data_IF_976820844928
#
_entry.id   IF_976820844928
#
_cell.length_a   1.000
_cell.length_b   1.000
_cell.length_c   1.000
_cell.angle_alpha   90.00
_cell.angle_beta   90.00
_cell.angle_gamma   90.00
#
_symmetry.space_group_name_H-M   'P 1'
#
loop_
_entity.id
_entity.type
_entity.pdbx_description
1 polymer ?
#
# COMPACT_ATOMS: atom_id res chain seq x y z
N UNK A 1 11.12 11.83 -9.95
CA UNK A 1 10.90 10.95 -10.80
C UNK A 1 12.36 9.84 -10.25
N UNK A 2 13.62 10.12 -9.81
CA UNK A 2 14.55 8.95 -9.69
C UNK A 2 13.82 7.41 -9.20
N UNK A 3 13.29 7.95 -8.40
CA UNK A 3 12.59 6.34 -7.26
C UNK A 3 11.68 5.72 -8.22
N UNK A 4 10.67 6.22 -8.85
CA UNK A 4 9.82 5.24 -10.18
C UNK A 4 10.47 4.87 -10.92
N UNK A 5 11.76 5.71 -11.76
CA UNK A 5 12.30 4.90 -12.73
C UNK A 5 13.67 3.64 -12.68
N UNK A 6 14.15 3.28 -11.46
CA UNK A 6 14.95 2.75 -10.51
C UNK A 6 13.59 1.67 -10.58
N UNK A 7 12.46 1.83 -10.26
CA UNK A 7 11.70 0.63 -9.53
C UNK A 7 11.28 -0.18 -10.67
N UNK A 8 10.91 0.59 -11.28
CA UNK A 8 10.11 0.15 -13.02
C UNK A 8 11.43 -0.73 -13.38
N UNK A 9 12.48 0.13 -14.19
CA UNK A 9 14.01 -0.89 -14.25
C UNK A 9 14.13 -2.17 -14.84
N UNK A 10 14.18 -2.45 -13.38
CA UNK A 10 14.55 -4.44 -13.23
C UNK A 10 13.22 -5.41 -13.90
N UNK A 11 12.13 -4.42 -14.61
CA UNK A 11 10.82 -5.19 -14.84
C UNK A 11 10.35 -4.45 -16.37
N UNK A 12 11.55 -4.45 -16.81
CA UNK A 12 11.49 -3.93 -18.43
C UNK A 12 10.90 -4.76 -19.48
N UNK A 13 9.79 -4.86 -20.24
CA UNK A 13 8.82 -5.54 -21.01
C UNK A 13 8.08 -6.22 -20.21
N UNK A 14 7.65 -5.78 -19.16
CA UNK A 14 6.25 -6.40 -18.05
C UNK A 14 5.48 -5.57 -18.26
N UNK A 15 4.16 -5.63 -18.28
CA UNK A 15 2.60 -4.81 -17.45
C UNK A 15 3.06 -4.91 -16.11
N UNK A 16 3.38 -3.47 -15.58
CA UNK A 16 3.67 -3.36 -14.00
C UNK A 16 2.52 -2.95 -13.44
N UNK A 17 1.86 -3.47 -12.24
CA UNK A 17 0.52 -2.59 -11.66
C UNK A 17 1.33 -2.16 -10.04
N UNK A 18 0.77 -0.94 -10.16
CA UNK A 18 1.20 -0.40 -8.76
C UNK A 18 0.01 0.35 -7.86
N UNK A 19 0.29 -0.42 -6.75
CA UNK A 19 -0.97 0.07 -5.72
C UNK A 19 -0.61 0.82 -5.13
N UNK A 20 -1.00 2.04 -4.49
CA UNK A 20 -0.47 3.07 -3.73
C UNK A 20 -1.63 3.25 -3.20
N UNK A 21 -1.89 4.53 -2.17
CA UNK A 21 -2.62 5.40 -0.99
C UNK A 21 -2.80 6.40 -2.04
N UNK A 22 -3.97 7.39 -2.03
CA UNK A 22 -4.80 8.59 -2.48
C UNK A 22 -3.31 9.76 -1.74
N UNK A 23 -1.69 9.51 -1.36
CA UNK A 23 -1.21 10.86 -1.40
C UNK A 23 -1.62 12.01 -2.65
N UNK A 24 -1.62 13.19 -2.59
CA UNK A 24 -1.50 13.88 -3.40
C UNK A 24 0.31 14.03 -4.09
N UNK A 25 1.28 13.40 -3.57
CA UNK A 25 2.41 13.55 -4.29
C UNK A 25 2.61 12.28 -5.78
N UNK A 26 1.32 11.23 -5.68
CA UNK A 26 1.42 10.14 -6.94
C UNK A 26 0.64 10.68 -7.94
N UNK A 27 -0.02 11.98 -8.10
CA UNK A 27 -1.07 12.74 -9.02
C UNK A 27 -0.39 13.70 -9.13
N UNK A 28 0.77 14.30 -9.66
CA UNK A 28 1.64 15.47 -9.56
C UNK A 28 1.43 15.34 -11.16
N UNK A 29 1.57 16.75 -11.76
CA UNK A 29 1.75 16.42 -13.45
C UNK A 29 2.76 16.36 -13.88
N UNK A 30 4.18 15.84 -13.35
CA UNK A 30 5.12 15.02 -13.64
C UNK A 30 5.15 13.67 -13.84
N UNK A 31 4.09 13.14 -12.83
CA UNK A 31 3.70 11.51 -12.58
C UNK A 31 2.97 11.60 -13.97
N UNK A 32 1.92 12.14 -13.66
CA UNK A 32 0.87 11.90 -15.02
C UNK A 32 1.81 12.32 -16.29
N UNK A 33 2.20 12.91 -16.87
CA UNK A 33 3.37 12.93 -17.40
C UNK A 33 4.48 11.73 -18.10
N UNK A 34 5.01 11.47 -17.15
CA UNK A 34 5.76 10.35 -16.98
C UNK A 34 5.01 8.81 -17.28
N UNK A 35 4.37 8.63 -16.62
CA UNK A 35 2.58 7.65 -16.58
C UNK A 35 1.93 7.55 -18.55
N UNK A 36 1.98 8.84 -19.09
CA UNK A 36 1.65 8.96 -19.97
C UNK A 36 3.02 8.36 -20.86
N UNK A 37 3.90 8.58 -20.82
CA UNK A 37 5.03 8.28 -21.79
C UNK A 37 5.30 6.62 -21.10
N UNK A 38 4.75 5.99 -20.09
CA UNK A 38 5.77 4.68 -19.90
C UNK A 38 3.88 3.80 -19.68
N UNK A 39 3.09 3.67 -20.69
CA UNK A 39 2.15 2.56 -20.72
C UNK A 39 1.97 1.31 -20.16
N UNK A 40 3.09 0.77 -20.42
CA UNK A 40 3.25 -0.56 -19.58
C UNK A 40 3.19 -0.56 -17.50
N UNK A 41 3.34 0.94 -16.96
CA UNK A 41 3.03 0.83 -15.74
C UNK A 41 1.62 1.56 -15.41
N UNK A 42 0.97 0.76 -14.50
CA UNK A 42 -0.42 1.10 -14.52
C UNK A 42 -0.68 1.30 -12.50
N UNK A 43 -1.14 2.33 -12.37
CA UNK A 43 -1.57 2.66 -11.08
C UNK A 43 -2.87 2.75 -10.34
N UNK A 44 -2.90 1.87 -9.72
CA UNK A 44 -3.57 1.49 -8.83
C UNK A 44 -3.89 2.16 -7.92
N UNK A 45 -5.19 2.90 -7.40
CA UNK A 45 -5.25 3.62 -5.77
C UNK A 45 -6.02 2.30 -5.02
N UNK A 46 -6.45 2.71 -3.75
CA UNK A 46 -6.95 1.54 -2.83
C UNK A 46 -7.93 3.30 -2.78
N UNK A 47 -9.18 2.67 -2.36
CA UNK A 47 -10.16 3.31 -1.75
C UNK A 47 -10.11 4.39 -0.51
N UNK A 48 -10.59 5.75 -0.86
CA UNK A 48 -10.74 6.90 0.42
C UNK A 48 -10.73 5.76 1.52
N UNK A 49 -10.22 6.65 2.40
CA UNK A 49 -10.26 5.88 3.74
C UNK A 49 -9.74 4.38 4.34
N UNK A 50 -9.10 3.90 2.85
CA UNK A 50 -8.95 2.26 3.44
C UNK A 50 -7.47 2.06 3.27
N UNK A 51 -6.93 2.83 4.02
CA UNK A 51 -5.11 2.47 4.21
C UNK A 51 -5.20 1.67 4.85
N UNK A 52 -5.72 0.55 5.60
CA UNK A 52 -5.87 -0.70 5.85
C UNK A 52 -5.25 -2.06 4.93
N UNK A 53 -6.57 -1.53 3.30
CA UNK A 53 -5.72 -2.39 2.02
C UNK A 53 -3.99 -1.98 1.53
N UNK A 54 -3.83 -0.87 2.39
CA UNK A 54 -2.40 -0.38 1.59
C UNK A 54 -0.70 -1.61 2.12
N UNK A 55 -0.93 -2.63 1.56
CA UNK A 55 0.10 -3.09 2.16
C UNK A 55 1.41 -2.68 2.80
N UNK A 56 1.96 -1.48 2.22
CA UNK A 56 3.50 -0.97 3.02
C UNK A 56 3.29 -0.65 4.26
N UNK A 57 1.69 -0.26 4.50
CA UNK A 57 1.25 0.36 5.82
C UNK A 57 1.28 -1.31 6.42
N UNK A 58 1.10 -2.47 6.15
CA UNK A 58 1.29 -3.38 7.18
C UNK A 58 2.55 -3.85 7.35
N UNK A 59 3.59 -3.24 6.19
CA UNK A 59 4.82 -3.81 6.75
C UNK A 59 6.07 -2.60 7.48
N UNK A 60 5.41 -1.76 7.56
CA UNK A 60 5.23 -0.50 8.81
C UNK A 60 5.26 -1.15 9.78
N UNK A 61 3.96 -1.64 9.98
CA UNK A 61 3.77 -2.33 11.10
C UNK A 61 4.37 -3.62 12.07
N UNK A 62 4.82 -4.04 10.42
CA UNK A 62 6.00 -5.10 11.12
C UNK A 62 6.65 -4.85 11.11
N UNK A 63 8.04 -4.13 10.63
CA UNK A 63 9.43 -3.46 11.15
C UNK A 63 9.19 -2.84 12.56
N UNK A 64 8.01 -2.50 12.41
CA UNK A 64 7.55 -1.35 14.10
C UNK A 64 7.69 -2.52 15.35
N UNK A 65 7.13 -3.81 15.17
CA UNK A 65 6.92 -4.74 15.96
C UNK A 65 8.51 -5.68 16.11
N UNK A 66 8.76 -5.65 15.01
CA UNK A 66 9.98 -6.82 15.20
C UNK A 66 11.15 -5.91 15.10
N UNK A 67 11.62 -5.10 14.69
CA UNK A 67 13.08 -3.76 14.66
C UNK A 67 12.47 -2.97 15.45
N UNK A 68 11.98 -1.89 15.53
CA UNK A 68 11.27 -0.49 16.20
C UNK A 68 11.58 -0.68 17.57
N UNK A 69 10.07 -1.39 17.89
CA UNK A 69 9.63 -1.27 19.19
C UNK A 69 10.21 -1.99 20.24
N UNK A 70 11.64 -3.03 19.67
CA UNK A 70 12.25 -3.79 20.49
C UNK A 70 13.81 -3.12 21.03
N UNK A 71 14.43 -2.22 20.03
CA UNK A 71 15.52 -1.86 19.59
C UNK A 71 15.65 -0.40 20.73
N UNK A 72 16.52 0.22 21.18
CA UNK A 72 17.31 0.77 21.70
C UNK A 72 18.34 1.63 21.02
N UNK A 73 18.49 2.95 20.70
CA UNK A 73 19.01 4.04 19.39
C UNK A 73 19.60 4.88 20.19
N UNK A 74 20.94 4.97 20.15
CA UNK A 74 21.58 5.77 20.40
C UNK A 74 21.59 7.38 19.56
N UNK A 75 20.90 7.34 18.83
CA UNK A 75 21.13 8.10 17.38
C UNK A 75 20.25 7.34 16.30
N UNK A 76 20.02 8.58 15.82
CA UNK A 76 18.97 8.85 14.82
C UNK A 76 19.95 7.71 13.16
N UNK A 77 21.17 8.13 13.15
CA UNK A 77 22.05 7.39 12.37
C UNK A 77 21.93 5.65 12.66
N UNK A 78 22.00 5.17 13.96
CA UNK A 78 21.78 3.82 14.30
C UNK A 78 20.43 3.15 13.83
N UNK A 79 19.29 4.11 14.05
CA UNK A 79 18.18 3.85 13.85
C UNK A 79 18.12 3.51 12.39
N UNK A 80 18.61 4.30 11.65
CA UNK A 80 18.73 4.32 10.01
C UNK A 80 19.33 3.04 9.43
N UNK A 81 20.54 2.90 10.18
CA UNK A 81 21.31 1.38 9.75
C UNK A 81 20.23 0.18 10.37
N UNK A 82 19.86 0.43 11.12
CA UNK A 82 19.14 -0.73 12.06
C UNK A 82 17.96 -0.76 10.94
N UNK A 83 17.39 -0.06 9.88
CA UNK A 83 15.82 0.06 9.14
C UNK A 83 16.41 -0.68 8.25
N UNK A 84 17.65 -0.44 7.58
CA UNK A 84 18.39 -0.73 6.14
C UNK A 84 18.99 -2.43 6.83
N UNK A 85 19.39 -2.53 7.49
CA UNK A 85 19.86 -4.14 7.54
C UNK A 85 18.63 -4.80 7.79
N UNK A 86 17.71 -3.98 8.35
CA UNK A 86 16.23 -5.37 8.55
C UNK A 86 15.53 -5.15 7.15
N UNK A 87 15.07 -3.91 6.21
CA UNK A 87 15.54 -4.18 4.78
C UNK A 87 15.83 -5.40 4.07
N UNK A 88 17.27 -4.78 4.10
CA UNK A 88 17.93 -5.81 3.18
C UNK A 88 17.85 -7.38 3.33
N UNK A 89 17.88 -7.80 5.37
CA UNK A 89 16.84 -9.12 5.55
C UNK A 89 15.75 -9.42 5.10
N UNK A 90 14.77 -8.77 5.14
CA UNK A 90 13.79 -8.84 4.82
C UNK A 90 13.42 -9.36 3.54
N UNK A 91 14.57 -8.54 2.60
CA UNK A 91 14.02 -8.56 0.49
C UNK A 91 14.78 -10.18 0.06
N UNK A 92 15.80 -10.82 1.27
CA UNK A 92 16.60 -11.63 0.79
C UNK A 92 15.56 -13.04 0.62
N UNK A 93 13.92 -13.23 1.48
CA UNK A 93 13.03 -14.10 1.46
C UNK A 93 11.71 -13.22 1.32
N UNK A 94 11.78 -12.11 0.80
CA UNK A 94 10.20 -11.25 0.70
C UNK A 94 9.07 -12.22 0.34
N UNK A 95 7.93 -12.11 0.70
CA UNK A 95 7.07 -13.28 -0.28
C UNK A 95 5.96 -12.11 -0.15
N UNK A 96 5.04 -12.21 -1.41
CA UNK A 96 3.78 -11.63 -1.22
C UNK A 96 2.48 -11.32 -0.60
N UNK A 97 1.91 -10.23 0.04
CA UNK A 97 1.06 -10.77 1.24
C UNK A 97 0.03 -11.43 0.67
N UNK A 98 -0.24 -12.85 1.57
CA UNK A 98 -1.55 -12.98 1.41
C UNK A 98 -2.82 -12.65 1.58
N UNK A 99 -4.18 -12.21 1.03
CA UNK A 99 -5.48 -11.39 1.59
C UNK A 99 -5.68 -12.81 2.07
N UNK A 100 -6.55 -12.63 3.37
CA UNK A 100 -7.32 -14.03 4.27
C UNK A 100 -8.42 -14.45 3.50
N UNK A 101 -9.24 -13.24 2.77
CA UNK A 101 -10.59 -13.00 2.13
C UNK A 101 -10.39 -12.22 1.36
N UNK A 102 -11.21 -12.96 0.17
CA UNK A 102 -11.58 -13.04 -1.12
C UNK A 102 -12.25 -11.54 -1.78
N UNK A 103 -11.85 -11.05 -2.62
CA UNK A 103 -12.43 -9.98 -3.31
C UNK A 103 -14.12 -10.20 -2.97
N UNK A 104 -14.44 -11.35 -3.38
CA UNK A 104 -16.05 -12.17 -3.43
C UNK A 104 -16.84 -11.63 -2.46
N UNK A 105 -15.98 -12.57 -1.18
CA UNK A 105 -16.49 -12.17 -0.11
C UNK A 105 -16.82 -10.79 0.74
N UNK A 106 -15.65 -10.02 0.54
CA UNK A 106 -15.56 -8.49 0.82
C UNK A 106 -16.39 -7.74 0.33
N UNK A 107 -16.70 -8.01 -0.73
CA UNK A 107 -18.00 -7.30 -1.50
C UNK A 107 -19.56 -7.82 -1.09
N UNK A 108 -19.61 -8.77 -0.95
CA UNK A 108 -20.71 -9.24 -0.27
C UNK A 108 -21.28 -9.25 1.11
N UNK A 109 -20.36 -8.82 1.61
CA UNK A 109 -20.12 -8.13 3.43
C UNK A 109 -20.43 -6.96 3.07
N UNK A 110 -19.93 -6.02 2.32
CA UNK A 110 -20.34 -4.51 1.79
C UNK A 110 -21.43 -4.38 1.31
N UNK A 111 -22.19 -5.11 0.64
CA UNK A 111 -23.63 -5.06 0.16
C UNK A 111 -24.26 -5.48 1.30
N UNK A 112 -24.34 -6.62 2.12
CA UNK A 112 -25.29 -6.55 3.23
C UNK A 112 -25.09 -5.34 4.43
N UNK A 113 -23.92 -4.50 4.36
CA UNK A 113 -23.93 -3.76 5.66
C UNK A 113 -24.26 -2.48 4.78
N UNK A 114 -24.42 -1.94 3.77
CA UNK A 114 -24.96 -1.02 3.05
C UNK A 114 -26.56 -1.15 3.01
N UNK A 115 -27.69 -2.31 2.60
CA UNK A 115 -28.40 -2.52 2.45
C UNK A 115 -29.21 -2.36 4.19
N UNK A 116 -28.50 -3.27 5.14
CA UNK A 116 -28.93 -3.00 6.37
C UNK A 116 -28.69 -1.51 6.65
N UNK A 117 -27.93 -0.58 6.69
CA UNK A 117 -27.76 0.99 6.75
C UNK A 117 -29.15 1.75 5.88
N UNK A 118 -28.89 1.38 4.93
CA UNK A 118 -30.38 1.78 4.42
C UNK A 118 -31.46 1.89 4.78
N UNK A 119 -31.93 0.41 5.12
CA UNK A 119 -32.94 0.36 5.86
C UNK A 119 -33.28 0.96 7.71
N UNK A 120 -32.17 1.26 8.46
CA UNK A 120 -32.28 1.66 9.41
C UNK A 120 -32.05 2.89 9.59
N UNK A 121 -31.50 3.60 8.37
CA UNK A 121 -31.86 5.02 8.01
C UNK A 121 -33.29 5.39 7.81
N UNK A 122 -33.82 4.81 6.82
CA UNK A 122 -35.46 4.70 6.47
C UNK A 122 -36.21 4.15 7.50
N UNK A 123 -35.87 4.09 8.65
CA UNK A 123 -36.53 3.32 9.77
C UNK A 123 -36.65 4.54 10.79
N UNK A 124 -35.46 5.13 10.80
CA UNK A 124 -35.83 6.08 11.74
C UNK A 124 -36.09 7.81 11.06
N UNK A 125 -36.21 7.62 9.21
CA UNK A 125 -36.93 9.15 9.08
C UNK A 125 -38.54 9.28 9.69
N UNK A 126 -38.97 8.86 10.26
CA UNK A 126 -40.16 9.13 10.60
C UNK A 126 -40.36 9.30 12.04
#
# INVERSE_FOLDING_TARGET
>A
MAFLKKAVKPHTGKEIHVVLDNLSTHTTPDVKAWLANNPHVHFHFTPVGSSWLNQIEIWFGIITRQSIRRGTFSSVNVLVKQIRDYINSWNENAKPFTWTATADEILAKVRLVQTSVKKLVNNNSK
#
